data_IF_126035496656
#
_entry.id   IF_126035496656
#
_cell.length_a   1.000
_cell.length_b   1.000
_cell.length_c   1.000
_cell.angle_alpha   90.00
_cell.angle_beta   90.00
_cell.angle_gamma   90.00
#
_symmetry.space_group_name_H-M   'P 1'
#
loop_
_entity.id
_entity.type
_entity.pdbx_description
1 polymer ?
#
# COMPACT_ATOMS: atom_id res chain seq x y z
N UNK A 1 -6.00 -9.23 -5.68
CA UNK A 1 -7.08 -8.11 -5.94
C UNK A 1 -6.82 -6.73 -5.76
N UNK A 2 -6.41 -6.35 -4.80
CA UNK A 2 -5.80 -5.14 -4.84
C UNK A 2 -4.31 -5.22 -5.83
N UNK A 3 -3.59 -5.67 -5.78
CA UNK A 3 -2.56 -5.55 -6.74
C UNK A 3 -2.30 -5.29 -7.94
N UNK A 4 -3.71 -5.87 -8.51
CA UNK A 4 -4.64 -5.99 -9.94
C UNK A 4 -4.39 -4.00 -10.46
N UNK A 5 -4.97 -3.37 -9.94
CA UNK A 5 -5.52 -2.28 -10.10
C UNK A 5 -4.02 -1.22 -9.85
N UNK A 6 -3.33 -1.53 -8.95
CA UNK A 6 -2.42 -0.77 -8.25
C UNK A 6 -1.19 -0.76 -9.53
N UNK A 7 -0.88 0.36 -10.36
CA UNK A 7 -0.30 -0.37 -11.77
C UNK A 7 0.75 0.90 -11.64
N UNK A 8 0.76 1.94 -10.67
CA UNK A 8 1.90 3.39 -10.59
C UNK A 8 3.01 2.74 -9.68
N UNK A 9 4.18 3.37 -10.11
CA UNK A 9 5.21 2.97 -9.05
C UNK A 9 6.02 4.28 -8.88
N UNK A 10 5.63 5.47 -9.32
CA UNK A 10 6.16 6.56 -9.62
C UNK A 10 5.68 7.16 -8.13
N UNK A 11 6.29 7.51 -7.34
CA UNK A 11 5.95 8.78 -6.32
C UNK A 11 5.04 10.18 -6.91
N UNK A 12 5.91 10.75 -7.96
CA UNK A 12 5.08 11.89 -8.62
C UNK A 12 3.55 11.37 -8.89
N UNK A 13 2.95 9.96 -8.87
CA UNK A 13 1.68 9.67 -9.21
C UNK A 13 1.12 9.06 -8.29
N UNK A 14 1.85 9.56 -6.57
CA UNK A 14 0.77 9.23 -5.56
C UNK A 14 0.19 9.66 -4.80
N UNK A 15 -1.15 9.57 -5.00
CA UNK A 15 -2.25 10.66 -4.09
C UNK A 15 -3.27 10.78 -3.28
N UNK A 16 -3.17 11.29 -2.69
CA UNK A 16 -4.62 11.02 -1.34
C UNK A 16 -5.67 10.35 -1.73
N UNK A 17 -5.98 9.04 -1.57
CA UNK A 17 -6.60 8.24 -1.58
C UNK A 17 -6.53 6.85 -2.31
N UNK A 18 -5.19 7.17 -2.67
CA UNK A 18 -4.83 5.71 -3.55
C UNK A 18 -4.72 4.66 -2.49
N UNK A 19 -4.86 3.43 -3.07
CA UNK A 19 -4.26 2.02 -2.42
C UNK A 19 -2.91 1.83 -2.55
N UNK A 20 -1.99 1.48 -1.37
CA UNK A 20 -0.57 1.03 -2.01
C UNK A 20 -0.52 -0.19 -1.10
N UNK A 21 -0.03 -0.78 -2.51
CA UNK A 21 -0.19 -2.31 -1.98
C UNK A 21 1.30 -2.84 -2.26
N UNK A 22 1.38 -4.14 -1.60
CA UNK A 22 2.60 -5.11 -1.78
C UNK A 22 2.03 -6.45 -2.22
N UNK A 23 2.37 -7.79 -3.21
CA UNK A 23 1.73 -8.82 -3.26
C UNK A 23 2.43 -9.38 -2.03
N UNK A 24 3.43 -9.63 -1.57
CA UNK A 24 3.94 -10.49 -0.45
C UNK A 24 4.63 -9.66 0.19
N UNK A 25 4.36 -10.52 1.85
CA UNK A 25 5.91 -9.83 2.90
C UNK A 25 6.02 -11.03 3.45
N UNK A 26 6.92 -11.14 4.61
CA UNK A 26 7.40 -12.13 5.09
C UNK A 26 7.39 -12.37 6.44
N UNK A 27 6.58 -11.61 6.77
CA UNK A 27 6.01 -10.90 8.35
C UNK A 27 4.93 -12.20 9.08
N UNK A 28 4.12 -12.77 8.25
CA UNK A 28 3.25 -13.25 8.54
C UNK A 28 2.42 -14.71 7.23
N UNK A 29 2.17 -15.23 7.82
CA UNK A 29 1.73 -16.26 6.79
C UNK A 29 0.73 -16.12 5.75
N UNK A 30 0.05 -15.29 6.42
CA UNK A 30 -1.15 -14.73 5.51
C UNK A 30 -0.12 -13.22 4.42
N UNK A 31 0.47 -12.69 5.08
CA UNK A 31 1.05 -11.76 4.19
C UNK A 31 1.75 -12.33 3.13
N UNK A 32 2.65 -13.47 3.18
CA UNK A 32 3.50 -14.72 1.87
C UNK A 32 2.18 -14.60 1.09
N UNK A 33 0.96 -14.49 1.49
CA UNK A 33 -0.28 -15.28 0.41
C UNK A 33 -0.69 -13.84 0.52
N UNK A 34 -0.58 -12.90 0.57
CA UNK A 34 -2.11 -12.06 0.06
C UNK A 34 -1.28 -10.71 -0.04
N UNK A 35 0.04 -10.15 0.63
CA UNK A 35 0.64 -9.40 0.71
C UNK A 35 0.17 -8.41 1.96
N UNK A 36 0.37 -7.17 1.95
CA UNK A 36 -0.92 -6.28 2.60
C UNK A 36 -0.60 -5.03 1.66
N UNK A 37 -1.77 -3.94 2.12
CA UNK A 37 -2.19 -2.52 1.63
C UNK A 37 -2.10 -1.90 2.84
N UNK A 38 -2.30 -0.63 2.55
CA UNK A 38 -2.71 0.84 2.94
C UNK A 38 -2.99 1.46 2.08
N UNK A 39 -3.67 3.02 2.76
CA UNK A 39 -4.03 4.20 1.85
C UNK A 39 -3.66 4.90 2.41
N UNK A 40 -2.94 5.94 1.37
CA UNK A 40 -2.04 6.91 1.08
C UNK A 40 -3.16 7.80 1.48
N UNK A 41 -2.58 8.48 2.41
CA UNK A 41 -3.32 9.63 3.80
C UNK A 41 -2.93 11.48 3.21
N UNK A 42 -2.20 11.66 2.67
CA UNK A 42 -0.96 12.79 2.26
C UNK A 42 0.26 13.02 3.45
N UNK A 43 1.15 13.82 3.65
CA UNK A 43 2.14 14.30 4.40
C UNK A 43 2.56 13.32 4.56
N UNK A 44 2.95 12.39 3.57
CA UNK A 44 3.94 11.22 3.68
C UNK A 44 3.71 10.18 4.41
N UNK A 45 1.80 9.98 4.92
CA UNK A 45 1.40 8.85 5.83
C UNK A 45 0.47 8.46 5.17
N UNK A 46 0.89 6.82 5.72
CA UNK A 46 -0.87 5.43 5.07
C UNK A 46 -1.32 5.43 6.74
N UNK A 47 -2.47 4.75 6.26
CA UNK A 47 -3.65 3.97 6.80
C UNK A 47 -3.67 2.45 6.50
N UNK A 48 -3.50 1.65 7.87
CA UNK A 48 -3.74 0.26 7.50
C UNK A 48 -4.52 -0.11 8.64
N UNK A 49 -5.05 -1.47 8.26
CA UNK A 49 -5.45 -2.51 9.18
C UNK A 49 -4.74 -3.49 9.87
N UNK A 50 -4.38 -3.49 10.96
CA UNK A 50 -3.51 -5.14 11.08
C UNK A 50 -4.45 -5.85 12.33
N UNK A 51 -5.64 -5.61 12.21
CA UNK A 51 -6.88 -5.99 13.71
C UNK A 51 -7.15 -4.63 13.95
N UNK A 52 -6.39 -3.55 13.43
CA UNK A 52 -7.02 -2.42 14.14
C UNK A 52 -6.10 -1.36 13.20
N UNK A 53 -6.87 -0.22 13.09
CA UNK A 53 -6.55 0.90 12.11
C UNK A 53 -5.33 1.48 12.65
N UNK A 54 -4.31 1.37 11.61
CA UNK A 54 -3.26 2.56 12.41
C UNK A 54 -2.93 3.52 11.67
N UNK A 55 -2.12 4.76 11.70
CA UNK A 55 -1.63 5.57 11.08
C UNK A 55 -0.25 5.35 11.15
N UNK A 56 0.83 5.73 9.93
CA UNK A 56 1.88 5.29 10.30
C UNK A 56 2.88 6.29 8.47
N UNK A 57 3.67 6.55 9.13
CA UNK A 57 4.69 7.20 8.11
C UNK A 57 5.13 6.02 6.94
N UNK A 58 4.83 6.69 5.63
CA UNK A 58 4.67 6.25 4.73
C UNK A 58 6.40 4.99 4.52
N UNK A 59 7.43 6.02 4.21
CA UNK A 59 8.59 5.69 4.24
C UNK A 59 8.86 4.58 5.62
N UNK A 60 8.16 4.07 6.76
CA UNK A 60 8.52 3.59 7.42
C UNK A 60 7.51 1.92 7.36
N UNK A 61 6.47 2.21 6.68
CA UNK A 61 5.47 0.97 5.83
C UNK A 61 6.10 0.43 4.77
N UNK A 62 6.65 1.25 4.19
CA UNK A 62 7.48 0.73 2.69
C UNK A 62 8.68 -0.28 3.31
N UNK A 63 9.50 0.23 3.89
CA UNK A 63 10.41 -0.55 4.78
C UNK A 63 10.66 -1.42 5.47
N UNK A 64 9.09 -1.80 6.01
CA UNK A 64 8.89 -3.17 6.75
C UNK A 64 8.24 -4.11 5.84
N UNK A 65 7.05 -3.70 4.71
CA UNK A 65 6.62 -4.22 4.26
C UNK A 65 7.16 -4.76 2.86
N UNK A 66 7.87 -3.86 1.80
CA UNK A 66 8.43 -3.93 0.47
C UNK A 66 9.61 -4.26 0.81
N UNK A 67 10.16 -5.86 1.68
CA UNK A 67 11.32 -6.09 1.42
C UNK A 67 11.84 -7.35 0.83
N UNK A 68 10.43 -7.82 -0.35
CA UNK A 68 10.85 -8.89 -1.12
C UNK A 68 10.48 -7.82 -2.50
N UNK A 69 9.05 -7.34 -2.57
CA UNK A 69 8.48 -7.05 -3.97
C UNK A 69 8.44 -5.20 -3.52
N UNK A 70 8.59 -4.56 -4.44
CA UNK A 70 8.62 -2.64 -4.79
C UNK A 70 7.18 -3.37 -4.75
N UNK A 71 6.55 -1.82 -4.19
CA UNK A 71 5.02 -1.67 -3.81
C UNK A 71 4.88 -0.90 -5.62
N UNK A 72 3.17 -1.02 -5.13
CA UNK A 72 2.47 -0.43 -6.35
C UNK A 72 1.32 0.52 -5.91
N UNK A 73 1.12 1.60 -6.75
CA UNK A 73 -0.08 2.33 -5.81
C UNK A 73 -1.29 2.15 -7.23
N UNK A 74 -2.47 2.85 -6.38
CA UNK A 74 -3.64 3.12 -8.04
C UNK A 74 -4.78 3.45 -7.19
N UNK A 75 -5.46 3.57 -7.82
CA UNK A 75 -7.19 3.74 -7.27
C UNK A 75 -7.64 2.64 -7.40
N UNK A 76 -8.19 2.72 -6.34
CA UNK A 76 -9.57 1.22 -6.05
C UNK A 76 -10.36 0.87 -7.48
N UNK A 77 -10.61 -0.11 -7.93
CA UNK A 77 -10.87 -0.71 -9.16
C UNK A 77 -10.60 0.68 -10.50
N UNK A 78 -9.81 1.21 -10.76
CA UNK A 78 -9.56 2.34 -11.31
C UNK A 78 -10.54 3.84 -11.10
N UNK A 79 -11.23 3.79 -10.18
CA UNK A 79 -12.28 4.70 -10.16
C UNK A 79 -10.87 6.07 -9.29
N UNK A 80 -11.23 7.21 -9.89
CA UNK A 80 -10.15 8.33 -9.35
C UNK A 80 -11.12 9.15 -8.05
N UNK A 81 -10.24 8.98 -7.08
CA UNK A 81 -11.02 10.11 -5.94
C UNK A 81 -10.69 11.33 -5.72
N UNK A 82 -9.45 11.63 -6.70
CA UNK A 82 -9.41 13.00 -6.62
C UNK A 82 -9.03 13.78 -8.27
#
# INVERSE_FOLDING_TARGET
YYWDFCKYTDYSQLKVGMVVAVPSHMHTYMGRIYGHVCIYIGNNQVMDNVGHIRTLDMGYWLDYYSTTYKPKWGWYDNIPLA
#
